data_IF_664476333848
#
_entry.id   IF_664476333848
#
_cell.length_a   1.000
_cell.length_b   1.000
_cell.length_c   1.000
_cell.angle_alpha   90.00
_cell.angle_beta   90.00
_cell.angle_gamma   90.00
#
_symmetry.space_group_name_H-M   'P 1'
#
loop_
_entity.id
_entity.type
_entity.pdbx_description
1 polymer ?
#
# COMPACT_ATOMS: atom_id res chain seq x y z
N UNK A 1 -16.14 -12.40 -18.59
CA UNK A 1 -14.52 -11.90 -18.89
C UNK A 1 -14.51 -12.93 -20.64
N UNK A 2 -14.45 -11.66 -21.81
CA UNK A 2 -14.27 -12.35 -23.29
C UNK A 2 -12.72 -12.86 -23.23
N UNK A 3 -12.73 -14.08 -23.86
CA UNK A 3 -10.98 -14.47 -24.69
C UNK A 3 -10.46 -13.54 -24.47
N UNK A 4 -10.71 -12.38 -25.53
CA UNK A 4 -9.87 -11.79 -25.60
C UNK A 4 -9.09 -11.06 -24.85
N UNK A 5 -10.05 -10.79 -23.73
CA UNK A 5 -9.24 -9.75 -22.45
C UNK A 5 -8.70 -10.81 -21.36
N UNK A 6 -8.69 -12.16 -21.61
CA UNK A 6 -7.36 -12.85 -20.90
C UNK A 6 -5.84 -13.29 -21.80
N UNK A 7 -5.86 -12.57 -23.33
CA UNK A 7 -4.85 -12.56 -23.65
C UNK A 7 -4.34 -11.16 -23.34
N UNK A 8 -4.82 -10.43 -23.31
CA UNK A 8 -4.29 -9.00 -22.96
C UNK A 8 -4.21 -9.04 -21.95
N UNK A 9 -4.54 -9.84 -20.62
CA UNK A 9 -3.81 -9.34 -18.97
C UNK A 9 -2.68 -10.62 -19.38
N UNK A 10 -2.46 -11.45 -19.85
CA UNK A 10 -1.57 -12.29 -20.14
C UNK A 10 -0.69 -11.72 -20.70
N UNK A 11 -0.66 -11.45 -21.85
CA UNK A 11 0.03 -10.21 -22.23
C UNK A 11 1.01 -8.83 -21.07
N UNK A 12 0.09 -8.49 -20.54
CA UNK A 12 0.47 -7.28 -19.40
C UNK A 12 1.18 -7.77 -18.69
N UNK A 13 1.08 -9.17 -17.84
CA UNK A 13 1.30 -10.02 -16.49
C UNK A 13 2.95 -10.15 -17.54
N UNK A 14 3.03 -10.99 -18.60
CA UNK A 14 4.48 -11.21 -18.81
C UNK A 14 5.28 -9.93 -18.86
N UNK A 15 4.64 -8.97 -19.35
CA UNK A 15 5.66 -7.41 -19.49
C UNK A 15 6.32 -7.18 -18.13
N UNK A 16 4.75 -6.83 -17.25
CA UNK A 16 4.96 -6.46 -15.98
C UNK A 16 5.93 -7.27 -15.39
N UNK A 17 6.32 -8.90 -15.16
CA UNK A 17 6.89 -9.63 -14.60
C UNK A 17 8.57 -9.42 -15.35
N UNK A 18 8.41 -9.46 -16.83
CA UNK A 18 10.19 -9.12 -17.02
C UNK A 18 10.48 -7.74 -16.31
N UNK A 19 9.93 -6.72 -16.25
CA UNK A 19 9.75 -5.02 -15.58
C UNK A 19 10.34 -5.44 -14.59
N UNK A 20 9.62 -6.39 -13.57
CA UNK A 20 9.53 -6.86 -12.18
C UNK A 20 11.47 -7.49 -12.48
N UNK A 21 11.70 -8.09 -12.92
CA UNK A 21 13.13 -8.96 -12.96
C UNK A 21 14.27 -7.84 -13.01
N UNK A 22 14.17 -7.05 -14.49
CA UNK A 22 14.76 -5.86 -14.55
C UNK A 22 15.29 -4.98 -13.80
N UNK A 23 13.72 -3.91 -13.38
CA UNK A 23 13.65 -3.56 -11.56
C UNK A 23 14.72 -3.97 -10.30
N UNK A 24 14.84 -5.69 -10.43
CA UNK A 24 15.69 -5.77 -9.61
C UNK A 24 14.57 -6.64 -8.38
N UNK A 25 13.21 -6.39 -8.82
CA UNK A 25 12.03 -6.89 -7.48
C UNK A 25 12.09 -8.11 -7.78
N UNK A 26 13.06 -9.24 -7.88
CA UNK A 26 13.32 -10.96 -7.73
C UNK A 26 12.44 -11.52 -6.96
N UNK A 27 11.65 -10.64 -5.91
CA UNK A 27 11.10 -11.79 -5.12
C UNK A 27 9.73 -11.42 -4.69
N UNK A 28 9.13 -11.00 -5.97
CA UNK A 28 7.88 -10.46 -5.97
C UNK A 28 7.40 -11.09 -7.14
N UNK A 29 5.99 -12.29 -6.90
CA UNK A 29 5.76 -12.55 -8.41
C UNK A 29 4.22 -12.84 -8.16
N UNK A 30 3.84 -11.84 -8.79
CA UNK A 30 2.24 -11.90 -8.80
C UNK A 30 1.06 -12.48 -10.33
N UNK A 31 2.03 -13.33 -10.47
CA UNK A 31 1.15 -14.35 -11.16
C UNK A 31 0.52 -14.04 -12.37
N UNK A 32 -0.75 -14.02 -12.69
CA UNK A 32 -2.12 -13.64 -13.70
C UNK A 32 -2.63 -12.63 -13.02
N UNK A 33 -2.83 -11.44 -11.61
CA UNK A 33 -3.39 -11.23 -11.20
C UNK A 33 -2.54 -9.47 -10.89
N UNK A 34 -2.45 -8.37 -11.49
CA UNK A 34 -1.39 -7.55 -11.44
C UNK A 34 -2.06 -6.52 -10.09
N UNK A 35 -3.73 -6.82 -9.98
CA UNK A 35 -3.96 -6.23 -8.66
C UNK A 35 -3.53 -6.97 -6.99
N UNK A 36 -2.55 -7.94 -6.89
CA UNK A 36 -2.10 -8.71 -6.20
C UNK A 36 -3.13 -9.12 -5.11
N UNK A 37 -4.33 -9.54 -6.05
CA UNK A 37 -5.54 -10.30 -4.94
C UNK A 37 -5.38 -11.68 -5.40
N UNK A 38 -4.45 -12.17 -6.14
CA UNK A 38 -4.13 -13.30 -6.25
C UNK A 38 -3.63 -14.32 -5.27
N UNK A 39 -4.22 -15.56 -4.87
CA UNK A 39 -3.55 -16.20 -3.74
C UNK A 39 -2.72 -17.15 -3.67
N UNK A 40 -2.19 -17.37 -4.62
CA UNK A 40 -0.57 -17.51 -5.18
C UNK A 40 0.21 -16.39 -5.62
N UNK A 41 -0.01 -14.53 -5.10
CA UNK A 41 0.85 -14.02 -5.57
C UNK A 41 1.52 -14.20 -3.67
N UNK A 42 3.30 -13.45 -3.94
CA UNK A 42 3.69 -13.50 -2.93
C UNK A 42 4.61 -12.30 -3.34
N UNK A 43 5.41 -11.98 -2.09
CA UNK A 43 6.21 -10.99 -2.47
C UNK A 43 7.02 -10.96 -1.01
N UNK A 44 8.09 -9.82 -1.13
CA UNK A 44 8.88 -9.91 0.21
C UNK A 44 9.20 -8.49 0.60
N UNK A 45 9.60 -8.16 1.76
CA UNK A 45 9.38 -6.71 2.52
C UNK A 45 10.12 -6.03 1.91
N UNK A 46 11.32 -6.26 1.18
CA UNK A 46 12.14 -5.40 0.35
C UNK A 46 11.98 -4.60 -0.78
N UNK A 47 11.18 -5.38 -1.89
CA UNK A 47 10.92 -5.53 -3.10
C UNK A 47 9.45 -4.46 -2.36
N UNK A 48 8.17 -4.67 -1.51
CA UNK A 48 7.01 -3.72 -1.13
C UNK A 48 7.86 -2.41 -0.68
N UNK A 49 8.83 -2.24 0.24
CA UNK A 49 9.36 -1.02 0.53
C UNK A 49 10.40 -0.12 -0.51
N UNK A 50 10.78 -0.90 -1.52
CA UNK A 50 10.93 0.02 -2.89
C UNK A 50 10.06 0.47 -3.54
N UNK A 51 9.18 -0.64 -4.01
CA UNK A 51 8.09 0.16 -5.03
C UNK A 51 7.15 1.15 -3.89
N UNK A 52 6.92 1.22 -2.52
CA UNK A 52 6.59 1.84 -1.80
C UNK A 52 7.21 3.50 -2.12
N UNK A 53 8.31 3.82 -1.76
CA UNK A 53 9.50 4.61 -1.43
C UNK A 53 8.97 4.81 -2.78
N UNK A 54 9.40 4.22 -4.24
CA UNK A 54 9.71 5.29 -5.79
C UNK A 54 7.91 5.50 -5.96
N UNK A 55 7.10 4.94 -5.30
CA UNK A 55 5.73 5.61 -5.50
C UNK A 55 5.62 6.71 -4.88
N UNK A 56 5.92 7.04 -3.51
CA UNK A 56 6.05 8.06 -2.82
C UNK A 56 6.89 9.30 -3.09
N UNK A 57 7.51 9.26 -4.21
CA UNK A 57 8.31 10.40 -5.09
C UNK A 57 7.73 11.13 -5.99
N UNK A 58 6.28 10.44 -6.75
CA UNK A 58 5.09 11.09 -7.20
C UNK A 58 4.32 12.04 -6.08
N UNK A 59 4.11 13.38 -6.76
CA UNK A 59 3.39 14.18 -5.82
C UNK A 59 2.25 14.45 -5.32
N UNK A 60 1.25 13.42 -6.96
CA UNK A 60 0.16 13.15 -6.97
C UNK A 60 -0.47 12.16 -5.86
N UNK A 61 0.90 10.82 -5.59
CA UNK A 61 0.73 9.76 -4.97
C UNK A 61 0.49 10.58 -3.72
N UNK A 62 1.67 11.41 -2.90
CA UNK A 62 1.64 11.90 -1.77
C UNK A 62 0.56 12.88 -1.40
N UNK A 63 -0.25 13.58 -2.42
CA UNK A 63 -1.39 13.95 -1.73
C UNK A 63 -2.87 13.23 -1.55
N UNK A 64 -2.74 12.20 -2.38
CA UNK A 64 -4.14 11.17 -2.13
C UNK A 64 -3.64 10.04 -1.64
N UNK A 65 -2.18 9.58 -0.81
CA UNK A 65 -2.21 8.42 0.05
C UNK A 65 -2.13 9.18 1.49
N UNK A 66 -2.06 10.40 1.97
CA UNK A 66 -2.02 11.49 2.86
C UNK A 66 -3.32 12.19 3.78
N UNK A 67 -4.17 11.82 2.66
CA UNK A 67 -5.45 12.13 3.27
C UNK A 67 -6.48 11.45 3.55
N UNK A 68 -7.16 11.75 4.58
CA UNK A 68 -7.95 10.71 5.03
C UNK A 68 -9.81 10.91 4.33
N UNK A 69 -9.67 11.82 3.65
CA UNK A 69 -10.61 11.57 2.29
C UNK A 69 -10.07 12.47 1.14
N UNK A 70 -10.65 11.54 -0.15
CA UNK A 70 -10.04 12.16 -1.09
C UNK A 70 -11.80 12.56 -2.07
N UNK A 71 -11.90 13.74 -3.05
CA UNK A 71 -12.53 13.98 -3.28
C UNK A 71 -12.57 14.35 -4.59
N UNK A 72 -13.37 13.95 -5.61
CA UNK A 72 -13.31 14.47 -6.98
C UNK A 72 -14.53 15.21 -8.04
N UNK A 73 -14.85 16.11 -8.64
CA UNK A 73 -15.34 16.43 -9.11
C UNK A 73 -15.69 15.84 -10.96
N UNK A 74 -16.80 15.22 -10.92
CA UNK A 74 -17.15 14.43 -12.83
C UNK A 74 -18.18 15.27 -12.67
N UNK A 75 -18.35 15.01 -14.35
CA UNK A 75 -19.72 15.51 -14.84
C UNK A 75 -21.45 14.35 -14.13
N UNK A 76 -21.28 13.32 -13.53
CA UNK A 76 -21.86 12.81 -12.59
C UNK A 76 -22.34 13.28 -11.29
N UNK A 77 -21.43 13.97 -10.91
CA UNK A 77 -21.19 14.33 -9.49
C UNK A 77 -19.86 14.32 -9.04
N UNK A 78 -19.81 14.91 -7.53
CA UNK A 78 -18.65 14.75 -6.73
C UNK A 78 -18.92 13.27 -6.32
N UNK A 79 -17.96 12.63 -6.11
CA UNK A 79 -17.08 11.40 -5.45
C UNK A 79 -16.13 11.65 -4.58
N UNK A 80 -16.51 11.14 -3.61
CA UNK A 80 -15.59 10.94 -1.74
C UNK A 80 -15.40 9.58 -1.28
N UNK A 81 -13.88 9.39 -1.52
CA UNK A 81 -13.58 7.89 -0.96
C UNK A 81 -12.48 7.99 0.41
N UNK A 82 -13.34 7.56 1.40
CA UNK A 82 -12.08 7.86 2.45
C UNK A 82 -11.49 6.63 2.69
N UNK A 83 -10.09 7.37 3.16
CA UNK A 83 -8.82 6.00 3.17
C UNK A 83 -8.83 5.06 3.99
N UNK A 84 -8.71 4.05 3.73
CA UNK A 84 -8.84 2.73 4.59
C UNK A 84 -7.51 2.77 5.97
N UNK A 85 -6.46 4.02 5.72
CA UNK A 85 -5.46 3.78 6.23
C UNK A 85 -6.16 4.57 8.17
N UNK A 86 -6.34 3.97 9.10
CA UNK A 86 -6.87 4.13 10.51
C UNK A 86 -6.00 5.43 11.23
N UNK A 87 -4.50 5.57 10.93
CA UNK A 87 -3.32 6.57 11.50
C UNK A 87 -3.90 7.28 10.90
N UNK A 88 -4.45 8.52 9.58
CA UNK A 88 -4.83 9.53 8.77
C UNK A 88 -6.41 9.67 9.37
N UNK A 89 -6.93 9.17 10.15
CA UNK A 89 -8.65 8.79 10.44
C UNK A 89 -8.56 9.75 12.01
N UNK A 90 -8.67 11.12 12.04
CA UNK A 90 -8.82 11.71 13.23
C UNK A 90 -9.73 11.13 14.79
N UNK A 91 -10.28 10.41 14.54
CA UNK A 91 -11.83 10.04 15.01
C UNK A 91 -11.37 8.33 15.44
N UNK A 92 -10.11 8.09 14.74
CA UNK A 92 -9.66 6.77 15.02
C UNK A 92 -8.61 6.76 15.84
N UNK A 93 -8.88 5.57 17.33
CA UNK A 93 -7.61 5.35 18.51
C UNK A 93 -6.06 5.34 17.96
N UNK A 94 -6.19 4.91 16.46
CA UNK A 94 -4.55 4.98 16.22
C UNK A 94 -4.13 6.24 15.32
N UNK A 95 -5.05 7.40 15.46
CA UNK A 95 -4.61 8.68 14.71
C UNK A 95 -3.27 9.20 14.84
N UNK A 96 -2.22 9.25 14.33
CA UNK A 96 -1.06 9.73 14.34
C UNK A 96 -0.65 10.87 13.22
N UNK A 97 -0.22 12.33 13.30
CA UNK A 97 -0.35 13.36 12.37
C UNK A 97 0.95 12.97 11.77
N UNK A 98 2.19 12.32 12.66
CA UNK A 98 3.01 12.34 11.85
C UNK A 98 3.17 10.77 10.35
N UNK A 99 2.19 10.37 10.65
CA UNK A 99 1.74 9.68 9.78
C UNK A 99 1.74 9.93 8.42
N UNK A 100 1.97 9.59 6.91
CA UNK A 100 2.00 10.26 5.76
C UNK A 100 1.68 9.42 4.65
N UNK A 101 1.13 8.16 5.35
CA UNK A 101 0.02 7.19 4.30
C UNK A 101 0.84 6.07 4.60
N UNK A 102 0.86 4.68 3.51
CA UNK A 102 1.14 5.01 2.16
C UNK A 102 -0.06 3.98 1.62
N UNK A 103 -0.25 2.61 2.07
CA UNK A 103 -0.83 1.38 1.82
C UNK A 103 -1.72 0.25 2.62
N UNK A 104 -2.71 0.30 2.74
CA UNK A 104 -3.33 -0.66 3.46
C UNK A 104 -3.61 -2.20 2.39
N UNK A 105 -3.52 -3.36 2.65
CA UNK A 105 -4.15 -4.46 1.86
C UNK A 105 -4.89 -5.36 2.83
N UNK A 106 -5.99 -5.62 2.44
CA UNK A 106 -6.63 -6.98 3.21
C UNK A 106 -6.96 -8.06 2.18
N UNK A 107 -6.90 -9.06 2.38
CA UNK A 107 -7.08 -10.31 1.73
C UNK A 107 -7.71 -11.53 2.46
N UNK A 108 -8.74 -11.87 2.81
CA UNK A 108 -9.17 -13.18 3.48
C UNK A 108 -8.39 -12.94 4.99
N UNK A 109 -7.71 -13.40 5.48
CA UNK A 109 -7.16 -13.41 6.95
C UNK A 109 -5.61 -12.94 6.92
N UNK A 110 -5.08 -12.23 5.95
CA UNK A 110 -4.06 -11.39 5.88
C UNK A 110 -4.46 -9.55 5.54
N UNK A 111 -3.66 -9.01 6.62
CA UNK A 111 -3.74 -7.37 6.98
C UNK A 111 -2.31 -7.29 7.13
N UNK A 112 -2.10 -6.31 6.02
CA UNK A 112 -0.98 -5.90 5.64
C UNK A 112 -0.79 -3.96 5.63
N UNK A 113 0.10 -3.55 5.93
CA UNK A 113 0.50 -1.98 5.74
C UNK A 113 1.63 -1.41 5.54
N UNK A 114 1.83 -0.76 4.82
CA UNK A 114 2.93 0.09 4.69
C UNK A 114 2.51 1.65 5.22
N UNK A 115 3.72 2.06 5.65
CA UNK A 115 3.06 3.07 7.07
C UNK A 115 4.80 4.31 6.25
N UNK A 116 4.44 5.32 5.94
CA UNK A 116 5.65 6.59 6.18
C UNK A 116 5.28 7.45 7.35
N UNK A 117 5.86 7.05 7.93
CA UNK A 117 6.35 8.04 9.47
C UNK A 117 7.82 9.20 9.63
N UNK A 118 6.89 10.70 9.49
CA UNK A 118 8.15 11.59 9.98
C UNK A 118 7.97 12.39 11.07
N UNK A 119 9.37 12.71 11.66
CA UNK A 119 9.24 12.99 12.80
C UNK A 119 10.49 13.75 12.72
N UNK A 120 10.97 15.23 13.25
CA UNK A 120 11.88 15.36 13.35
C UNK A 120 13.01 15.49 12.46
N UNK A 121 11.96 15.92 11.18
CA UNK A 121 13.24 16.01 10.14
C UNK A 121 13.80 14.30 9.46
N UNK A 122 13.36 13.60 10.40
CA UNK A 122 13.53 12.09 9.73
C UNK A 122 12.32 11.42 9.38
N UNK A 123 12.45 10.59 8.65
CA UNK A 123 11.33 9.52 7.78
C UNK A 123 11.87 8.31 7.68
N UNK A 124 10.51 7.54 8.43
CA UNK A 124 10.74 5.48 8.73
C UNK A 124 9.62 5.18 8.16
N UNK A 125 9.84 3.99 7.07
CA UNK A 125 9.13 2.79 6.25
C UNK A 125 9.19 2.08 7.06
N UNK A 126 7.47 2.11 7.62
CA UNK A 126 7.08 0.87 8.84
C UNK A 126 6.43 0.25 7.73
N UNK A 127 6.27 -1.31 7.55
CA UNK A 127 6.02 -2.34 6.81
C UNK A 127 5.72 -3.53 7.66
N UNK A 128 4.47 -3.68 7.78
CA UNK A 128 3.50 -5.01 8.33
C UNK A 128 2.72 -5.62 7.33
N UNK A 129 3.62 -6.74 7.25
CA UNK A 129 2.38 -7.57 6.18
C UNK A 129 2.27 -9.11 6.71
N UNK A 130 0.83 -9.93 6.60
CA UNK A 130 0.32 -10.92 6.95
C UNK A 130 0.43 -11.01 8.32
N UNK A 131 -0.27 -10.16 8.66
CA UNK A 131 -0.46 -9.34 9.63
C UNK A 131 -2.28 -10.64 9.96
N UNK A 132 -2.40 -11.06 11.01
CA UNK A 132 -3.51 -12.55 11.85
C UNK A 132 -5.12 -11.45 11.79
N UNK A 133 -4.64 -9.69 12.09
CA UNK A 133 -6.32 -9.11 12.46
C UNK A 133 -5.41 -7.89 12.41
N UNK A 134 -6.51 -6.89 11.38
CA UNK A 134 -6.73 -5.76 11.08
C UNK A 134 -6.55 -4.96 12.14
N UNK A 135 -6.61 -4.84 13.41
CA UNK A 135 -6.05 -4.30 15.25
C UNK A 135 -4.52 -4.75 15.30
N UNK A 136 -4.21 -5.80 14.88
CA UNK A 136 -2.68 -6.59 14.81
C UNK A 136 -1.91 -5.62 14.09
N UNK A 137 -1.92 -5.57 12.85
CA UNK A 137 -1.42 -4.36 11.60
C UNK A 137 -1.01 -3.50 12.46
N UNK A 138 -2.42 -2.49 12.79
CA UNK A 138 -2.04 -1.17 13.73
C UNK A 138 -1.01 -1.13 14.70
N UNK A 139 -1.45 -2.57 15.79
CA UNK A 139 -0.37 -2.58 16.96
C UNK A 139 0.96 -2.69 16.73
N UNK A 140 1.35 -3.49 15.65
CA UNK A 140 2.63 -3.78 15.53
C UNK A 140 3.37 -2.22 14.81
N UNK A 141 2.63 -1.31 13.70
CA UNK A 141 3.22 -0.44 13.50
C UNK A 141 3.26 0.87 14.37
N UNK A 142 2.52 0.96 15.79
CA UNK A 142 2.68 1.95 17.01
C UNK A 142 3.31 1.67 18.00
N UNK A 143 3.84 -0.15 18.05
CA UNK A 143 5.43 -0.05 18.75
C UNK A 143 6.41 0.01 17.75
N UNK A 144 7.12 -0.08 16.99
CA UNK A 144 7.93 0.36 15.64
C UNK A 144 7.61 1.71 16.07
N UNK A 145 6.72 2.69 15.83
CA UNK A 145 6.77 3.48 15.99
C UNK A 145 7.26 4.32 17.26
N UNK A 146 6.98 3.98 18.35
CA UNK A 146 7.58 3.82 19.98
C UNK A 146 8.67 3.73 20.50
N UNK A 147 9.39 2.48 19.15
CA UNK A 147 10.44 2.50 19.30
C UNK A 147 11.11 3.45 18.93
N UNK A 148 10.96 3.96 18.04
CA UNK A 148 11.81 4.71 16.90
C UNK A 148 12.08 6.43 18.12
N UNK A 149 10.66 6.73 18.48
CA UNK A 149 10.72 7.98 19.70
C UNK A 149 11.23 7.97 20.45
N UNK A 150 11.44 6.80 21.13
CA UNK A 150 12.62 7.03 22.62
C UNK A 150 13.80 6.99 22.07
#
# INVERSE_FOLDING_TARGET
MCIRDREYINYFMTELSEYLIEEGYSKTNLYNDPSGAAMSADTHLDDINRVALKLYNYDFVKECVGKSTFSIQTPQGEFTWKNTNKFLDKKSPYYNENVKGIKTGTMASSYNIVVLYKKDGKEYLITCLASLSDEGRYKAVQSAINTIIK
#
